data_IF_023999074905
#
_entry.id   IF_023999074905
#
_cell.length_a   1.000
_cell.length_b   1.000
_cell.length_c   1.000
_cell.angle_alpha   90.00
_cell.angle_beta   90.00
_cell.angle_gamma   90.00
#
_symmetry.space_group_name_H-M   'P 1'
#
loop_
_entity.id
_entity.type
_entity.pdbx_description
1 polymer ?
#
# COMPACT_ATOMS: atom_id res chain seq x y z
N UNK A 1 -27.00 2.77 -0.26
CA UNK A 1 -27.45 1.02 0.78
C UNK A 1 -25.99 1.56 1.17
N UNK A 2 -26.92 1.09 3.02
CA UNK A 2 -26.18 0.90 4.57
C UNK A 2 -25.69 -0.71 4.24
N UNK A 3 -25.10 -1.25 3.55
CA UNK A 3 -24.91 -2.99 3.34
C UNK A 3 -23.81 -3.07 4.61
N UNK A 4 -24.29 -3.85 6.04
CA UNK A 4 -23.30 -4.54 7.04
C UNK A 4 -22.02 -5.47 6.12
N UNK A 5 -22.73 -6.65 5.71
CA UNK A 5 -22.05 -7.37 5.47
C UNK A 5 -22.43 -7.99 3.83
N UNK A 6 -21.48 -7.66 2.78
CA UNK A 6 -21.54 -8.32 1.89
C UNK A 6 -20.72 -9.78 1.36
N UNK A 7 -20.77 -11.39 1.18
CA UNK A 7 -20.05 -12.35 0.55
C UNK A 7 -20.57 -12.38 -1.08
N UNK A 8 -19.90 -13.05 -1.63
CA UNK A 8 -19.60 -13.36 -3.10
C UNK A 8 -18.32 -14.34 -3.38
N UNK A 9 -18.71 -15.15 -3.95
CA UNK A 9 -17.32 -16.40 -4.80
C UNK A 9 -17.02 -15.44 -5.97
N UNK A 10 -17.78 -14.57 -7.03
CA UNK A 10 -17.48 -14.08 -8.22
C UNK A 10 -17.92 -12.93 -8.04
N UNK A 11 -17.55 -11.75 -8.71
CA UNK A 11 -18.40 -10.56 -8.87
C UNK A 11 -17.60 -9.87 -10.30
N UNK A 12 -18.15 -9.02 -11.28
CA UNK A 12 -17.62 -8.26 -12.03
C UNK A 12 -17.44 -6.67 -11.37
N UNK A 13 -18.61 -6.36 -10.84
CA UNK A 13 -19.00 -5.10 -10.11
C UNK A 13 -19.64 -4.91 -9.08
N UNK A 14 -18.76 -4.39 -7.91
CA UNK A 14 -19.20 -3.54 -6.79
C UNK A 14 -19.40 -2.42 -6.56
N UNK A 15 -20.43 -1.64 -6.17
CA UNK A 15 -20.52 0.04 -5.39
C UNK A 15 -21.33 0.38 -4.65
N UNK A 16 -20.77 0.67 -3.60
CA UNK A 16 -21.65 1.35 -2.29
C UNK A 16 -20.95 2.89 -1.49
N UNK A 17 -22.29 3.55 -1.13
CA UNK A 17 -21.63 4.63 -0.42
C UNK A 17 -20.93 4.05 1.04
N UNK A 18 -21.29 3.43 1.18
CA UNK A 18 -21.30 2.71 2.88
C UNK A 18 -21.10 1.51 3.42
N UNK A 19 -20.11 0.36 3.28
CA UNK A 19 -20.11 -0.88 4.18
C UNK A 19 -19.08 -1.34 5.22
N UNK A 20 -19.73 -2.09 6.38
CA UNK A 20 -18.97 -2.51 6.89
C UNK A 20 -17.96 -3.48 6.43
N UNK A 21 -18.46 -4.74 5.92
CA UNK A 21 -17.70 -5.79 5.82
C UNK A 21 -17.79 -6.18 3.68
N UNK A 22 -17.05 -6.31 3.34
CA UNK A 22 -16.98 -7.30 1.48
C UNK A 22 -15.74 -8.26 1.94
N UNK A 23 -16.08 -9.46 1.14
CA UNK A 23 -15.80 -10.78 0.97
C UNK A 23 -16.25 -11.19 -0.21
N UNK A 24 -14.44 -11.40 -1.35
CA UNK A 24 -15.10 -12.17 -2.26
C UNK A 24 -13.80 -13.28 -2.85
N UNK A 25 -13.85 -14.43 -3.23
CA UNK A 25 -13.31 -14.85 -3.92
C UNK A 25 -12.47 -13.72 -5.52
N UNK A 26 -13.41 -13.89 -6.34
CA UNK A 26 -12.73 -12.76 -7.43
C UNK A 26 -13.67 -11.48 -7.22
N UNK A 27 -13.00 -10.72 -7.67
CA UNK A 27 -13.84 -8.99 -8.03
C UNK A 27 -13.14 -8.74 -9.24
N UNK A 28 -13.64 -8.32 -9.95
CA UNK A 28 -12.83 -7.32 -10.92
C UNK A 28 -12.82 -5.87 -10.32
N UNK A 29 -13.70 -4.96 -10.08
CA UNK A 29 -13.82 -3.94 -10.08
C UNK A 29 -14.82 -3.49 -8.59
N UNK A 30 -13.90 -2.96 -7.52
CA UNK A 30 -14.83 -2.56 -6.40
C UNK A 30 -14.78 -1.12 -6.10
N UNK A 31 -16.05 -0.17 -6.16
CA UNK A 31 -15.80 1.06 -5.49
C UNK A 31 -16.83 1.43 -4.52
N UNK A 32 -15.99 2.46 -3.39
CA UNK A 32 -17.10 2.93 -2.23
C UNK A 32 -16.63 4.12 -1.56
N UNK A 33 -17.44 4.42 -0.53
CA UNK A 33 -16.95 5.77 -0.35
C UNK A 33 -16.48 5.46 0.76
N UNK A 34 -16.96 5.10 1.63
CA UNK A 34 -16.75 4.57 2.95
C UNK A 34 -16.43 2.68 2.94
N UNK A 35 -15.38 2.23 3.84
CA UNK A 35 -15.22 0.53 3.56
C UNK A 35 -14.87 0.37 4.88
N UNK A 36 -15.01 -0.15 6.05
CA UNK A 36 -14.57 -0.52 7.41
C UNK A 36 -13.24 -1.61 6.81
N UNK A 37 -13.80 -2.84 6.03
CA UNK A 37 -12.82 -4.19 5.96
C UNK A 37 -13.49 -4.27 4.63
N UNK A 38 -12.32 -4.33 3.57
CA UNK A 38 -12.40 -5.64 2.53
C UNK A 38 -11.20 -6.48 2.73
N UNK A 39 -11.88 -7.90 1.95
CA UNK A 39 -11.04 -8.93 1.59
C UNK A 39 -11.18 -9.68 0.35
N UNK A 40 -10.38 -9.78 -0.47
CA UNK A 40 -10.73 -11.11 -1.93
C UNK A 40 -9.43 -11.65 -1.62
N UNK A 41 -9.80 -12.80 -2.69
CA UNK A 41 -8.29 -13.11 -3.06
C UNK A 41 -7.77 -12.60 -4.45
N UNK A 42 -8.76 -12.47 -5.34
CA UNK A 42 -7.85 -11.88 -6.65
C UNK A 42 -8.70 -10.77 -6.71
N UNK A 43 -8.31 -9.46 -6.85
CA UNK A 43 -9.09 -8.14 -7.11
C UNK A 43 -8.38 -7.58 -8.73
N UNK A 44 -8.95 -6.92 -9.74
CA UNK A 44 -8.32 -6.46 -10.06
C UNK A 44 -8.24 -4.68 -9.64
N UNK A 45 -9.40 -3.85 -9.73
CA UNK A 45 -9.40 -2.69 -9.27
C UNK A 45 -10.30 -2.39 -8.10
N UNK A 46 -9.66 -1.64 -6.93
CA UNK A 46 -9.90 -0.91 -5.82
C UNK A 46 -9.99 0.26 -6.17
N UNK A 47 -11.20 0.97 -5.67
CA UNK A 47 -11.41 1.70 -5.32
C UNK A 47 -11.69 2.79 -4.04
N UNK A 48 -11.47 3.72 -2.85
CA UNK A 48 -12.08 4.33 -1.90
C UNK A 48 -12.11 5.07 -1.35
N UNK A 49 -13.08 6.34 -0.76
CA UNK A 49 -12.60 7.33 -0.07
C UNK A 49 -11.89 7.19 0.73
N UNK A 50 -12.52 6.31 1.84
CA UNK A 50 -11.60 5.76 3.22
C UNK A 50 -11.89 4.05 3.34
N UNK A 51 -10.69 3.86 3.60
CA UNK A 51 -10.62 2.42 3.88
C UNK A 51 -10.10 2.07 5.14
N UNK A 52 -10.41 1.31 6.54
CA UNK A 52 -9.85 1.25 7.33
C UNK A 52 -8.95 -0.32 7.32
N UNK A 53 -9.11 -0.98 6.45
CA UNK A 53 -8.76 -2.77 6.80
C UNK A 53 -8.67 -3.10 5.22
N UNK A 54 -7.77 -3.28 4.28
CA UNK A 54 -7.57 -3.54 3.03
C UNK A 54 -6.84 -4.93 3.22
N UNK A 55 -6.73 -6.61 2.35
CA UNK A 55 -6.68 -7.58 2.34
C UNK A 55 -7.01 -8.08 1.16
N UNK A 56 -5.63 -8.64 0.35
CA UNK A 56 -5.57 -9.63 -0.83
C UNK A 56 -4.69 -10.39 -1.19
N UNK A 57 -4.69 -10.95 -1.87
CA UNK A 57 -3.82 -12.28 -2.26
C UNK A 57 -3.58 -11.64 -3.38
N UNK A 58 -3.76 -11.22 -4.49
CA UNK A 58 -3.17 -10.24 -5.54
C UNK A 58 -4.63 -9.17 -5.86
N UNK A 59 -3.51 -8.00 -6.20
CA UNK A 59 -4.21 -6.98 -6.94
C UNK A 59 -3.72 -6.45 -7.75
N UNK A 60 -4.30 -5.93 -9.01
CA UNK A 60 -3.47 -5.28 -9.68
C UNK A 60 -3.20 -3.85 -9.58
N UNK A 61 -4.88 -2.81 -9.36
CA UNK A 61 -4.82 -1.52 -8.84
C UNK A 61 -5.33 -1.22 -7.91
N UNK A 62 -4.97 -0.72 -6.83
CA UNK A 62 -5.17 0.20 -5.49
C UNK A 62 -5.19 1.54 -5.64
N UNK A 63 -6.65 1.91 -5.30
CA UNK A 63 -6.44 3.80 -5.17
C UNK A 63 -7.27 3.67 -4.16
N UNK A 64 -6.79 4.93 -3.05
CA UNK A 64 -7.53 5.32 -1.98
C UNK A 64 -7.01 6.79 -1.47
N UNK A 65 -8.37 7.53 -1.14
CA UNK A 65 -7.87 8.88 0.11
C UNK A 65 -6.89 8.18 1.20
N UNK A 66 -7.21 8.10 1.85
CA UNK A 66 -7.49 7.20 3.57
C UNK A 66 -7.53 5.90 3.19
N UNK A 67 -6.40 5.47 3.72
CA UNK A 67 -5.88 4.13 4.93
C UNK A 67 -5.54 3.52 5.54
N UNK A 68 -5.92 3.19 6.53
CA UNK A 68 -5.20 2.89 7.47
C UNK A 68 -4.51 1.25 7.33
N UNK A 69 -4.84 0.48 7.29
CA UNK A 69 -4.05 -0.54 7.17
C UNK A 69 -4.06 -1.45 5.59
N UNK A 70 -3.10 -1.61 4.89
CA UNK A 70 -3.16 -2.30 3.83
C UNK A 70 -1.92 -3.77 3.93
N UNK A 71 -2.92 -4.99 2.98
CA UNK A 71 -1.93 -6.06 3.08
C UNK A 71 -1.88 -6.60 1.41
N UNK A 72 -1.02 -6.95 0.92
CA UNK A 72 -1.20 -7.57 -0.36
C UNK A 72 0.24 -8.95 -0.20
N UNK A 73 -0.15 -9.85 -0.49
CA UNK A 73 1.00 -10.93 -1.71
C UNK A 73 1.80 -10.13 -2.86
N UNK A 74 0.99 -10.22 -3.67
CA UNK A 74 1.55 -9.36 -5.39
C UNK A 74 0.54 -8.12 -5.33
N UNK A 75 1.01 -7.10 -5.75
CA UNK A 75 0.66 -5.75 -6.00
C UNK A 75 1.45 -5.58 -7.06
N UNK A 76 0.32 -4.62 -8.02
CA UNK A 76 0.81 -4.29 -9.64
C UNK A 76 1.18 -2.30 -8.78
N UNK A 77 0.09 -1.96 -8.68
CA UNK A 77 0.14 -0.49 -8.58
C UNK A 77 -0.44 -0.31 -7.53
N UNK A 78 0.37 0.33 -6.28
CA UNK A 78 -0.69 1.36 -5.36
C UNK A 78 -0.50 2.74 -5.42
N UNK A 79 -1.84 3.33 -5.35
CA UNK A 79 -1.46 4.94 -4.72
C UNK A 79 -2.20 5.56 -4.03
N UNK A 80 -2.34 5.90 -2.57
CA UNK A 80 -2.84 6.57 -1.71
C UNK A 80 -2.71 8.67 -1.22
N UNK A 81 -3.68 8.78 -0.57
CA UNK A 81 -3.28 10.52 -0.05
C UNK A 81 -2.72 10.39 1.09
N UNK A 82 -3.22 9.43 2.54
CA UNK A 82 -3.07 8.97 3.66
C UNK A 82 -2.66 7.62 3.78
N UNK A 83 -1.50 7.43 4.68
CA UNK A 83 -1.56 5.42 4.66
C UNK A 83 -1.15 5.46 6.01
N UNK A 84 -1.43 4.58 6.67
CA UNK A 84 -0.49 4.43 8.24
C UNK A 84 0.37 3.68 7.98
N UNK A 85 -0.58 2.03 7.07
CA UNK A 85 0.77 1.00 7.60
C UNK A 85 0.50 0.15 6.07
N UNK A 86 1.70 0.09 5.40
CA UNK A 86 1.77 -0.95 4.34
C UNK A 86 2.53 -2.11 4.11
N UNK A 87 1.74 -3.17 3.65
CA UNK A 87 2.57 -4.63 3.75
C UNK A 87 2.55 -5.22 2.66
N UNK A 88 3.51 -5.12 1.78
CA UNK A 88 3.47 -6.59 0.61
C UNK A 88 4.21 -7.64 0.38
N UNK A 89 4.72 -8.61 -0.16
CA UNK A 89 5.67 -9.46 -0.68
C UNK A 89 6.41 -9.11 -1.65
N UNK A 90 5.42 -8.48 -2.93
CA UNK A 90 5.62 -7.86 -3.88
C UNK A 90 5.09 -6.89 -4.20
N UNK A 91 5.87 -5.76 -4.71
CA UNK A 91 5.35 -4.88 -5.38
C UNK A 91 5.64 -3.47 -6.60
N UNK A 92 5.57 -3.54 -7.76
CA UNK A 92 5.97 -3.12 -8.81
C UNK A 92 5.81 -1.34 -8.39
N UNK A 93 4.68 -0.56 -8.12
CA UNK A 93 4.74 0.65 -8.21
C UNK A 93 3.89 1.26 -6.59
N UNK A 94 4.58 2.02 -6.00
CA UNK A 94 4.41 2.49 -4.49
C UNK A 94 4.28 4.15 -4.84
N UNK A 95 2.69 4.53 -4.84
CA UNK A 95 2.86 6.22 -4.51
C UNK A 95 2.01 6.65 -3.49
N UNK A 96 2.41 7.29 -2.66
CA UNK A 96 1.54 8.33 -1.32
C UNK A 96 2.16 9.57 -1.49
N UNK A 97 1.19 10.43 -0.78
CA UNK A 97 1.30 11.85 -0.22
C UNK A 97 2.34 11.70 1.02
N UNK A 98 1.11 11.13 2.26
CA UNK A 98 2.18 10.66 3.69
C UNK A 98 2.28 9.09 3.70
N UNK A 99 2.98 8.57 4.75
CA UNK A 99 3.25 7.27 4.84
C UNK A 99 3.60 6.95 6.19
N UNK A 100 3.05 6.72 7.23
CA UNK A 100 3.91 6.44 8.27
C UNK A 100 5.07 5.16 8.13
N UNK A 101 4.47 4.11 7.77
CA UNK A 101 5.31 2.81 8.04
C UNK A 101 5.09 1.67 6.58
N UNK A 102 6.16 1.77 5.94
CA UNK A 102 6.42 0.72 4.95
C UNK A 102 6.97 -0.46 4.87
N UNK A 103 6.41 -1.57 4.20
CA UNK A 103 7.11 -2.80 4.32
C UNK A 103 7.14 -3.63 2.97
N UNK A 104 8.03 -4.16 2.45
CA UNK A 104 8.29 -5.22 1.71
C UNK A 104 9.47 -5.91 1.29
N UNK A 105 9.12 -7.48 0.52
CA UNK A 105 10.09 -8.26 0.49
C UNK A 105 10.84 -7.47 -0.89
N UNK A 106 10.02 -7.53 -1.75
CA UNK A 106 10.00 -6.62 -3.21
C UNK A 106 10.10 -5.66 -3.95
N UNK A 107 9.82 -4.43 -4.22
CA UNK A 107 9.72 -3.37 -4.41
C UNK A 107 10.43 -2.69 -6.26
N UNK A 108 10.24 -2.39 -7.34
CA UNK A 108 10.83 -1.32 -8.02
C UNK A 108 10.56 -0.44 -8.04
N UNK A 109 9.77 0.52 -7.87
CA UNK A 109 9.41 2.30 -7.84
C UNK A 109 9.16 2.43 -6.26
N UNK A 110 9.07 2.67 -5.46
CA UNK A 110 9.07 3.53 -4.13
C UNK A 110 8.62 5.66 -4.74
N UNK A 111 7.43 6.11 -4.08
CA UNK A 111 7.88 7.45 -4.48
C UNK A 111 6.58 7.70 -2.91
N UNK A 112 7.01 8.91 -2.14
CA UNK A 112 6.45 9.55 -1.30
C UNK A 112 6.73 11.01 -1.13
N UNK A 113 6.04 11.58 -0.53
CA UNK A 113 6.26 13.21 0.04
C UNK A 113 7.02 13.07 1.30
N UNK A 114 6.48 12.33 2.46
CA UNK A 114 6.62 12.34 3.73
C UNK A 114 6.44 10.43 3.77
N UNK A 115 7.34 10.09 4.57
CA UNK A 115 7.62 8.72 5.22
C UNK A 115 8.15 9.14 6.83
N UNK A 116 7.93 8.11 7.69
CA UNK A 116 8.73 7.96 8.71
C UNK A 116 9.55 6.56 8.27
N UNK A 117 9.01 5.70 8.06
CA UNK A 117 9.51 4.33 8.00
C UNK A 117 9.42 3.32 7.02
N UNK A 118 10.53 3.28 6.60
CA UNK A 118 10.98 2.35 5.46
C UNK A 118 11.51 0.94 5.15
N UNK A 119 11.29 -0.07 4.95
CA UNK A 119 12.02 -1.41 5.21
C UNK A 119 11.68 -2.21 3.93
N UNK A 120 12.64 -2.79 3.44
CA UNK A 120 12.68 -3.46 2.12
C UNK A 120 13.95 -4.16 1.87
N UNK A 121 13.86 -5.96 1.18
CA UNK A 121 14.92 -6.33 1.08
C UNK A 121 15.41 -6.11 -0.12
N UNK A 122 14.48 -5.81 -1.07
CA UNK A 122 15.33 -5.61 -2.29
C UNK A 122 14.27 -4.51 -3.47
N UNK A 123 15.29 -3.02 -3.46
CA UNK A 123 14.26 -1.99 -3.86
C UNK A 123 15.15 -1.66 -5.50
N UNK A 124 14.58 -1.71 -6.10
CA UNK A 124 15.31 -0.49 -7.62
C UNK A 124 15.28 0.80 -7.31
N UNK A 125 14.50 1.89 -6.94
CA UNK A 125 14.28 3.16 -6.81
C UNK A 125 13.03 3.37 -5.77
N UNK A 126 14.46 4.17 -4.79
CA UNK A 126 13.40 5.16 -3.85
C UNK A 126 13.44 6.54 -4.38
N UNK A 127 12.48 7.59 -3.94
CA UNK A 127 12.36 8.44 -3.95
C UNK A 127 11.09 9.19 -2.90
N UNK A 128 11.79 10.18 -1.78
CA UNK A 128 11.14 10.62 -0.92
C UNK A 128 11.25 12.24 -0.65
N UNK A 129 10.49 13.03 -0.29
CA UNK A 129 10.70 14.51 0.04
C UNK A 129 11.49 14.50 1.28
N UNK A 130 10.65 13.64 2.52
CA UNK A 130 11.38 13.62 3.84
C UNK A 130 10.64 12.28 4.16
N UNK A 131 12.09 11.76 4.88
CA UNK A 131 12.34 10.52 5.52
C UNK A 131 13.06 10.11 6.82
N UNK A 132 12.41 9.56 7.87
CA UNK A 132 13.36 9.00 9.33
C UNK A 132 14.40 8.01 8.98
N UNK A 133 13.25 6.90 8.75
CA UNK A 133 14.01 5.99 9.10
C UNK A 133 14.17 5.11 7.49
N UNK A 134 15.28 4.59 7.02
CA UNK A 134 15.60 3.57 5.77
C UNK A 134 16.57 2.74 6.34
N UNK A 135 15.11 1.41 5.84
CA UNK A 135 16.48 0.23 5.66
C UNK A 135 16.12 -0.50 4.37
N UNK A 136 17.09 -0.71 4.07
CA UNK A 136 17.24 -2.06 2.61
C UNK A 136 18.61 -2.59 2.72
N UNK A 137 18.36 -4.12 1.82
CA UNK A 137 19.15 -5.05 1.73
C UNK A 137 20.06 -4.50 0.85
N UNK A 138 18.87 -4.61 -0.45
CA UNK A 138 19.61 -4.23 -1.82
C UNK A 138 18.61 -2.96 -2.00
N UNK A 139 19.75 -2.13 -2.86
CA UNK A 139 19.14 -0.57 -3.52
C UNK A 139 20.24 -0.14 -4.46
N UNK A 140 19.52 0.35 -6.15
CA UNK A 140 20.15 0.41 -6.86
C UNK A 140 20.15 2.12 -7.06
N UNK A 141 19.32 2.99 -6.92
CA UNK A 141 18.55 4.25 -6.80
C UNK A 141 17.81 4.58 -6.22
N UNK A 142 18.34 5.78 -4.90
CA UNK A 142 17.76 6.82 -3.98
C UNK A 142 18.00 8.50 -3.70
N UNK A 143 17.41 8.95 -3.74
CA UNK A 143 17.33 10.05 -3.39
C UNK A 143 15.98 10.54 -2.34
N UNK A 144 16.45 11.31 -1.30
CA UNK A 144 15.77 11.85 -0.27
C UNK A 144 16.08 13.58 -0.04
N UNK A 145 15.51 14.23 0.05
CA UNK A 145 15.48 15.69 0.15
C UNK A 145 16.31 15.52 1.87
N UNK A 146 15.48 14.73 3.07
CA UNK A 146 15.62 14.60 3.93
C UNK A 146 15.51 13.12 4.84
N UNK A 147 16.70 12.89 5.32
CA UNK A 147 17.14 11.78 6.10
C UNK A 147 17.67 11.91 7.04
N UNK A 148 17.10 10.95 8.49
CA UNK A 148 17.85 11.22 9.44
C UNK A 148 18.62 9.95 9.72
N UNK A 149 18.17 8.58 9.35
CA UNK A 149 18.42 7.29 9.91
C UNK A 149 18.94 6.80 8.05
N UNK A 150 19.90 5.48 7.64
CA UNK A 150 20.00 4.99 6.43
C UNK A 150 20.71 3.74 7.42
N UNK A 151 20.24 2.87 6.61
CA UNK A 151 20.74 1.49 7.11
C UNK A 151 20.16 0.59 6.02
N UNK A 152 21.97 0.04 5.39
CA UNK A 152 21.98 -0.91 4.49
C UNK A 152 23.02 -1.84 4.77
N UNK A 153 22.41 -3.60 4.76
CA UNK A 153 23.34 -4.31 5.26
C UNK A 153 24.70 -4.57 4.77
N UNK A 154 25.28 -3.86 6.55
CA UNK A 154 27.13 -3.51 6.41
C UNK A 154 27.55 -2.30 7.01
N UNK A 155 26.44 -1.34 6.59
CA UNK A 155 27.25 0.41 7.28
C UNK A 155 25.68 0.80 7.95
N UNK A 156 26.13 1.69 8.72
CA UNK A 156 25.18 2.78 9.62
C UNK A 156 25.47 3.94 9.64
N UNK A 157 24.61 5.12 8.90
CA UNK A 157 25.00 6.19 8.35
C UNK A 157 23.75 7.24 8.71
N UNK A 158 24.43 7.75 9.91
CA UNK A 158 23.47 9.14 10.62
C UNK A 158 23.82 10.51 9.46
N UNK A 159 22.76 10.63 9.14
CA UNK A 159 23.08 12.37 8.38
C UNK A 159 22.60 13.73 9.43
N UNK A 160 23.34 14.34 9.48
CA UNK A 160 23.21 15.83 10.78
C UNK A 160 21.82 16.22 10.45
#
# INVERSE_FOLDING_TARGET
MNLQIFKSSNLQIFKSSNLQIFKSSNLQIFKSSNLQIFKSSNLQIFKSSNLQIFKSSNLQIFKSSNLQIFKSSNLQIFKSSKLQIFKSSNLQIFKSSNLQIFKSSNLQIFKSSDLQIFKSSNLHIFKSSNLQIFESSNLQIFKSSNLQIFIKNAFYIEFP
#
